data_IF_891982471969
#
_entry.id   IF_891982471969
#
_cell.length_a   1.000
_cell.length_b   1.000
_cell.length_c   1.000
_cell.angle_alpha   90.00
_cell.angle_beta   90.00
_cell.angle_gamma   90.00
#
_symmetry.space_group_name_H-M   'P 1'
#
loop_
_entity.id
_entity.type
_entity.pdbx_description
1 polymer ?
#
# COMPACT_ATOMS: atom_id res chain seq x y z
N UNK A 1 -9.57 7.94 5.07
CA UNK A 1 -8.67 6.84 4.78
C UNK A 1 -7.04 7.02 5.11
N UNK A 2 -6.70 8.73 5.29
CA UNK A 2 -5.69 8.80 5.91
C UNK A 2 -5.54 8.35 7.60
N UNK A 3 -6.35 8.81 8.17
CA UNK A 3 -6.55 8.23 9.47
C UNK A 3 -6.77 6.73 10.00
N UNK A 4 -7.45 6.13 8.78
CA UNK A 4 -7.64 4.64 8.68
C UNK A 4 -6.18 4.15 8.57
N UNK A 5 -5.18 4.58 7.72
CA UNK A 5 -4.18 3.99 7.05
C UNK A 5 -2.77 4.26 8.44
N UNK A 6 -3.33 5.44 9.20
CA UNK A 6 -2.51 5.29 10.31
C UNK A 6 -2.88 4.88 11.51
N UNK A 7 -4.25 4.33 12.01
CA UNK A 7 -4.95 3.61 12.65
C UNK A 7 -4.06 1.93 12.16
N UNK A 8 -4.41 1.87 11.17
CA UNK A 8 -3.75 0.49 10.97
C UNK A 8 -2.07 -0.11 11.12
N UNK A 9 -1.73 1.11 11.09
CA UNK A 9 -0.38 0.99 11.27
C UNK A 9 0.25 1.27 12.59
N UNK A 10 -0.69 1.88 13.65
CA UNK A 10 -0.27 2.24 14.51
C UNK A 10 -0.76 1.82 15.91
N UNK A 11 -2.22 0.92 15.66
CA UNK A 11 -2.42 0.22 16.56
C UNK A 11 -2.29 -1.59 16.14
N UNK A 12 -2.94 -2.12 17.15
CA UNK A 12 -2.98 -4.10 16.22
C UNK A 12 -4.37 -3.82 16.02
N UNK A 13 -5.01 -3.40 15.56
CA UNK A 13 -6.58 -3.42 14.44
C UNK A 13 -6.34 -3.53 13.32
N UNK A 14 -7.09 -4.25 12.96
CA UNK A 14 -7.04 -4.70 11.68
C UNK A 14 -8.25 -3.58 10.58
N UNK A 15 -8.26 -3.33 9.34
CA UNK A 15 -9.08 -2.37 8.68
C UNK A 15 -10.58 -3.28 9.20
N UNK A 16 -10.68 -4.02 9.27
CA UNK A 16 -11.98 -5.08 9.86
C UNK A 16 -12.36 -4.77 11.17
N UNK A 17 -11.44 -4.43 12.11
CA UNK A 17 -11.88 -3.94 13.57
C UNK A 17 -12.30 -2.70 13.23
N UNK A 18 -11.33 -1.55 12.54
CA UNK A 18 -12.03 -0.62 12.68
C UNK A 18 -13.10 -0.33 11.76
N UNK A 19 -13.66 -0.97 11.00
CA UNK A 19 -14.53 -0.78 9.85
C UNK A 19 -15.76 -0.89 10.84
N UNK A 20 -15.80 -2.43 11.79
CA UNK A 20 -16.67 -2.33 13.08
C UNK A 20 -16.43 -1.81 14.06
N UNK A 21 -16.03 -0.81 14.33
CA UNK A 21 -16.23 0.30 15.45
C UNK A 21 -16.84 1.36 14.42
N UNK A 22 -16.32 1.79 13.24
CA UNK A 22 -17.26 2.89 12.49
C UNK A 22 -18.87 2.01 12.51
N UNK A 23 -19.30 0.79 12.47
CA UNK A 23 -20.61 0.40 12.66
C UNK A 23 -21.37 1.11 14.04
N UNK A 24 -19.93 0.11 15.03
CA UNK A 24 -20.84 0.28 16.12
C UNK A 24 -20.96 2.24 16.44
N UNK A 25 -20.17 2.67 16.08
CA UNK A 25 -20.45 4.42 16.32
C UNK A 25 -21.78 4.95 15.78
N UNK A 26 -21.79 4.46 14.33
CA UNK A 26 -23.06 4.64 14.13
C UNK A 26 -24.40 4.44 14.85
N UNK A 27 -24.23 2.87 15.39
CA UNK A 27 -25.73 2.39 16.22
C UNK A 27 -24.54 1.42 17.09
N UNK A 28 -24.89 1.76 18.16
CA UNK A 28 -24.41 1.06 19.00
C UNK A 28 -25.33 0.50 20.20
N UNK A 29 -26.59 0.89 19.36
CA UNK A 29 -27.86 -0.72 19.90
C UNK A 29 -27.48 -1.88 19.10
N UNK A 30 -27.21 -1.90 17.80
CA UNK A 30 -27.37 -3.38 17.23
C UNK A 30 -29.07 -2.84 16.85
N UNK A 31 -29.83 -2.33 16.86
CA UNK A 31 -30.97 -2.02 16.72
C UNK A 31 -31.61 -1.88 15.49
N UNK A 32 -30.31 -0.87 14.25
CA UNK A 32 -30.86 -0.33 13.16
C UNK A 32 -29.99 -1.63 12.40
N UNK A 33 -30.21 -1.89 10.90
CA UNK A 33 -29.88 -2.22 10.04
C UNK A 33 -28.73 -1.64 9.49
N UNK A 34 -27.58 -1.79 9.61
CA UNK A 34 -26.54 -0.82 9.23
C UNK A 34 -25.66 -1.82 8.16
N UNK A 35 -25.83 -1.30 7.08
CA UNK A 35 -25.03 -1.62 5.88
C UNK A 35 -23.58 -1.98 5.85
N UNK A 36 -23.16 -3.36 5.81
CA UNK A 36 -21.73 -3.88 5.88
C UNK A 36 -20.76 -3.53 4.87
N UNK A 37 -20.24 -2.64 4.96
CA UNK A 37 -19.27 -1.66 3.96
C UNK A 37 -17.66 -2.16 3.94
N UNK A 38 -17.59 -3.16 4.69
CA UNK A 38 -16.43 -3.69 4.59
C UNK A 38 -15.52 -4.07 3.62
N UNK A 39 -15.69 -4.61 1.98
CA UNK A 39 -15.50 -4.46 0.56
C UNK A 39 -15.02 -3.51 0.58
N UNK A 40 -15.99 -1.93 0.56
CA UNK A 40 -15.96 -0.82 -0.07
C UNK A 40 -14.72 -0.13 0.73
N UNK A 41 -14.42 -0.30 1.73
CA UNK A 41 -13.72 0.17 2.58
C UNK A 41 -12.01 -0.36 2.29
N UNK A 42 -12.00 -1.82 1.97
CA UNK A 42 -10.98 -2.20 1.60
C UNK A 42 -10.80 -1.47 -0.02
N UNK A 43 -11.30 -1.61 -1.19
CA UNK A 43 -11.55 -1.08 -2.30
C UNK A 43 -10.96 0.38 -2.07
N UNK A 44 -11.32 1.33 -1.46
CA UNK A 44 -10.78 2.34 -0.89
C UNK A 44 -10.06 2.75 -0.62
N UNK A 45 -9.24 2.36 0.12
CA UNK A 45 -8.03 1.92 1.01
C UNK A 45 -6.92 1.33 0.00
N UNK A 46 -6.89 0.81 -1.04
CA UNK A 46 -6.44 0.15 -1.73
C UNK A 46 -6.04 1.11 -3.17
N UNK A 47 -7.22 2.13 -3.57
CA UNK A 47 -6.99 3.23 -4.39
C UNK A 47 -5.93 4.21 -3.68
N UNK A 48 -6.48 4.45 -2.70
CA UNK A 48 -5.80 5.73 -2.13
C UNK A 48 -4.40 5.36 -1.44
N UNK A 49 -3.85 3.92 -1.30
CA UNK A 49 -2.66 3.63 -1.32
C UNK A 49 -1.97 3.66 -2.97
N UNK A 50 -2.40 3.19 -3.41
CA UNK A 50 -2.06 3.56 -5.05
C UNK A 50 -1.59 5.04 -5.57
N UNK A 51 -2.58 5.28 -5.02
CA UNK A 51 -2.48 7.44 -4.97
C UNK A 51 -0.94 7.48 -4.44
N UNK A 52 -0.43 7.11 -3.25
CA UNK A 52 0.09 7.97 -2.55
C UNK A 52 1.58 7.09 -3.32
N UNK A 53 0.98 5.63 -3.83
CA UNK A 53 3.02 5.23 -4.21
C UNK A 53 2.93 6.13 -5.79
N UNK A 54 2.07 6.40 -6.11
CA UNK A 54 2.12 7.21 -7.76
C UNK A 54 2.59 8.46 -7.19
N UNK A 55 2.19 9.34 -6.30
CA UNK A 55 2.82 10.29 -5.69
C UNK A 55 4.62 10.11 -5.13
N UNK A 56 4.71 9.57 -4.19
CA UNK A 56 5.68 9.05 -3.42
C UNK A 56 7.14 8.63 -4.65
N UNK A 57 6.53 8.02 -6.05
CA UNK A 57 7.50 7.71 -7.08
C UNK A 57 7.45 8.60 -8.19
N UNK A 58 6.89 9.50 -7.55
CA UNK A 58 7.31 10.82 -8.78
C UNK A 58 6.58 10.89 -10.04
N UNK A 59 5.55 9.89 -9.86
CA UNK A 59 4.84 9.74 -11.56
C UNK A 59 4.06 11.09 -11.65
N UNK A 60 3.56 12.04 -11.05
CA UNK A 60 2.88 13.39 -12.10
C UNK A 60 3.96 14.22 -12.19
N UNK A 61 5.62 13.99 -12.81
CA UNK A 61 6.29 14.84 -12.83
C UNK A 61 7.35 14.10 -14.06
N UNK A 62 6.55 12.49 -14.37
CA UNK A 62 6.95 12.04 -15.67
C UNK A 62 5.86 12.34 -16.80
N UNK A 63 6.91 13.02 -17.81
CA UNK A 63 6.15 13.10 -19.26
C UNK A 63 4.79 11.99 -19.70
N UNK A 64 5.04 10.31 -19.49
CA UNK A 64 4.40 9.86 -19.48
C UNK A 64 2.62 9.14 -18.53
N UNK A 65 3.27 10.49 -17.69
CA UNK A 65 2.16 10.50 -16.68
C UNK A 65 1.78 8.92 -15.90
N UNK A 66 0.61 9.22 -14.97
CA UNK A 66 0.38 7.80 -14.00
C UNK A 66 0.13 6.61 -15.29
N UNK A 67 -0.17 6.77 -16.83
CA UNK A 67 -0.70 6.33 -17.70
C UNK A 67 0.78 5.35 -18.46
N UNK A 68 2.00 5.94 -18.15
CA UNK A 68 3.11 4.82 -18.92
C UNK A 68 3.99 4.90 -17.54
N UNK A 69 2.71 4.10 -16.31
CA UNK A 69 3.26 3.47 -15.40
C UNK A 69 3.50 1.77 -15.39
N UNK A 70 4.98 1.09 -15.39
CA UNK A 70 5.25 -0.07 -15.90
C UNK A 70 4.98 -1.10 -14.77
N UNK A 71 4.28 -2.07 -15.06
CA UNK A 71 4.62 -3.62 -13.54
C UNK A 71 6.11 -3.14 -13.01
N UNK A 72 6.15 -3.21 -11.56
CA UNK A 72 7.31 -2.72 -10.97
C UNK A 72 8.51 -1.99 -10.88
N UNK A 73 7.08 -0.51 -11.57
CA UNK A 73 7.63 1.12 -11.48
C UNK A 73 7.68 1.47 -10.14
N UNK A 74 6.98 1.13 -9.70
CA UNK A 74 6.43 1.72 -8.35
C UNK A 74 6.93 0.88 -7.02
N UNK A 75 7.70 -0.39 -7.46
CA UNK A 75 8.58 -0.77 -6.62
C UNK A 75 9.59 -0.39 -5.90
N UNK A 76 9.96 -0.63 -4.90
CA UNK A 76 11.34 -0.49 -4.28
C UNK A 76 11.96 -1.48 -4.90
N UNK A 77 13.56 -1.40 -5.40
CA UNK A 77 13.98 -2.31 -5.86
C UNK A 77 14.62 -3.25 -4.04
N UNK A 78 14.74 -4.98 -3.71
CA UNK A 78 14.91 -5.05 -2.29
C UNK A 78 16.52 -4.76 -2.38
N UNK A 79 16.70 -4.03 -1.16
CA UNK A 79 18.49 -3.84 -1.29
C UNK A 79 19.26 -5.12 -0.78
N UNK A 80 18.72 -6.02 -0.21
CA UNK A 80 19.51 -7.34 -0.23
C UNK A 80 19.07 -8.42 -1.36
N UNK A 81 18.49 -8.01 -2.52
CA UNK A 81 18.39 -9.03 -3.28
C UNK A 81 20.03 -8.73 -3.85
N UNK A 82 20.11 -9.75 -5.47
CA UNK A 82 21.68 -9.38 -5.67
C UNK A 82 21.12 -8.61 -7.16
N UNK A 83 22.40 -7.93 -7.10
CA UNK A 83 21.92 -6.50 -8.14
C UNK A 83 23.50 -6.31 -9.02
N UNK A 84 23.96 -6.83 -9.93
CA UNK A 84 25.07 -6.45 -10.69
C UNK A 84 24.87 -5.08 -10.79
N UNK A 85 26.36 -4.05 -10.47
CA UNK A 85 26.74 -3.07 -11.32
C UNK A 85 25.95 -2.57 -9.76
N UNK A 86 25.14 -3.08 -9.14
CA UNK A 86 24.58 -1.82 -7.69
C UNK A 86 25.46 -2.59 -6.23
N UNK A 87 25.22 -3.64 -6.04
CA UNK A 87 26.06 -4.37 -4.59
C UNK A 87 26.21 -5.79 -4.86
N UNK A 88 26.78 -5.89 -5.97
CA UNK A 88 27.73 -7.46 -6.43
C UNK A 88 29.02 -6.51 -6.53
N UNK A 89 30.48 -7.44 -6.16
CA UNK A 89 31.13 -7.13 -6.68
C UNK A 89 31.52 -7.23 -8.43
N UNK A 90 32.66 -6.84 -9.00
CA UNK A 90 32.86 -6.85 -10.32
C UNK A 90 33.59 -8.30 -10.43
N UNK A 91 32.88 -9.43 -11.40
CA UNK A 91 32.80 -10.47 -11.95
C UNK A 91 32.66 -11.52 -10.41
N UNK A 92 31.87 -11.37 -9.94
CA UNK A 92 30.95 -11.77 -9.41
C UNK A 92 30.49 -13.31 -9.97
N UNK A 93 30.33 -13.73 -11.45
CA UNK A 93 30.03 -14.95 -12.01
C UNK A 93 31.24 -15.54 -12.05
N UNK A 94 32.57 -14.98 -12.14
CA UNK A 94 33.83 -15.47 -11.99
C UNK A 94 34.44 -16.34 -10.98
N UNK A 95 33.99 -15.92 -9.88
CA UNK A 95 34.17 -16.40 -8.15
C UNK A 95 33.75 -17.80 -8.28
N UNK A 96 34.91 -18.52 -7.99
CA UNK A 96 34.63 -19.94 -8.15
C UNK A 96 34.88 -20.72 -7.08
N UNK A 97 34.47 -20.29 -6.02
CA UNK A 97 34.09 -20.63 -4.31
C UNK A 97 33.04 -21.67 -4.14
#
# INVERSE_FOLDING_TARGET
LEQLHHLVLTTKCSAYDICRALVHALDATGLKDVAWRYRMLICMQLQWQHLKLLKQCGRGHNPSGVAGTQEGDLTIPCPSCLHPGINLPENWQQDSE
#
